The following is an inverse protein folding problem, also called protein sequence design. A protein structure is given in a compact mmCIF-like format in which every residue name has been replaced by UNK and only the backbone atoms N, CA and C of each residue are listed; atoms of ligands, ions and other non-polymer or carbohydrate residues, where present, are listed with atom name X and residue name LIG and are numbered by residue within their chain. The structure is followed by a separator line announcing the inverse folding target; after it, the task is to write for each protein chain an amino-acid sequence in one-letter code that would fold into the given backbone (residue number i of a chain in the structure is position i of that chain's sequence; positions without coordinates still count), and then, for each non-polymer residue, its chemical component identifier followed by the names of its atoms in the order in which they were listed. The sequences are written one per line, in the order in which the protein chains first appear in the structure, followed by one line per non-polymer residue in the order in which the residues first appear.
data_IF_669322151094
#
_entry.id   IF_669322151094
#
_cell.length_a   1.000
_cell.length_b   1.000
_cell.length_c   1.000
_cell.angle_alpha   90.00
_cell.angle_beta   90.00
_cell.angle_gamma   90.00
#
_symmetry.space_group_name_H-M   'P 1'
#
loop_
_entity.id
_entity.type
_entity.pdbx_description
1 polymer ?
#
# COMPACT_ATOMS: atom_id res chain seq x y z
N UNK A 1 6.75 16.32 44.94
CA UNK A 1 6.20 15.70 43.72
C UNK A 1 6.73 16.48 42.50
N UNK A 2 7.79 15.87 41.72
CA UNK A 2 8.12 16.38 40.43
C UNK A 2 7.09 16.24 39.05
N UNK A 3 6.75 17.15 38.63
CA UNK A 3 5.74 17.67 37.51
C UNK A 3 6.49 17.02 36.53
N UNK A 4 7.10 16.17 35.92
CA UNK A 4 7.23 16.22 34.98
C UNK A 4 6.49 15.72 33.65
N UNK A 5 6.88 17.28 33.10
CA UNK A 5 5.67 17.52 31.83
C UNK A 5 6.36 16.30 30.81
N UNK A 6 5.57 15.59 30.19
CA UNK A 6 5.51 14.10 29.20
C UNK A 6 5.19 15.73 28.22
N UNK A 7 6.06 15.32 27.24
CA UNK A 7 5.63 15.85 25.77
C UNK A 7 6.54 14.98 24.82
N UNK A 8 5.37 13.86 25.05
CA UNK A 8 5.58 12.77 24.20
C UNK A 8 4.15 12.28 24.02
N UNK A 9 4.16 12.42 22.32
CA UNK A 9 2.95 12.22 21.50
C UNK A 9 2.58 10.58 21.86
N UNK A 10 1.16 9.92 21.82
CA UNK A 10 0.74 8.72 22.44
C UNK A 10 1.00 8.17 21.00
N UNK A 11 2.14 7.08 21.00
CA UNK A 11 2.56 6.67 19.25
C UNK A 11 1.92 5.29 19.57
N UNK A 12 0.46 5.61 19.45
CA UNK A 12 -0.52 3.98 18.50
C UNK A 12 -0.08 4.06 17.14
N UNK A 13 0.25 2.79 16.44
CA UNK A 13 0.55 2.98 14.76
C UNK A 13 0.12 4.25 14.21
N UNK A 14 1.84 4.61 13.68
CA UNK A 14 1.36 5.77 12.67
C UNK A 14 1.67 5.03 11.13
N UNK A 15 0.91 4.97 10.47
CA UNK A 15 0.52 4.85 9.70
C UNK A 15 0.66 5.92 8.91
N UNK A 16 1.29 5.68 6.92
CA UNK A 16 1.21 7.24 6.56
C UNK A 16 0.95 6.69 5.47
N UNK A 17 0.28 7.51 3.99
CA UNK A 17 -0.41 7.01 2.69
C UNK A 17 0.47 7.96 2.23
N UNK A 18 0.49 7.29 0.39
CA UNK A 18 1.06 7.87 -0.46
C UNK A 18 -0.46 7.63 -1.35
N UNK A 19 -0.41 8.70 -2.34
CA UNK A 19 -1.68 9.09 -3.27
C UNK A 19 -1.18 9.09 -4.64
N UNK A 20 -1.45 8.46 -5.83
CA UNK A 20 -1.12 9.02 -7.04
C UNK A 20 -2.46 8.60 -7.52
N UNK A 21 -2.89 9.81 -8.51
CA UNK A 21 -3.80 10.23 -9.63
C UNK A 21 -3.53 9.27 -10.86
N UNK A 22 -4.14 8.48 -11.38
CA UNK A 22 -3.90 7.91 -12.96
C UNK A 22 -4.52 8.87 -13.87
N UNK A 23 -3.46 9.62 -14.55
CA UNK A 23 -4.17 10.27 -16.06
C UNK A 23 -4.54 9.76 -17.24
N UNK A 24 -4.19 8.47 -17.25
CA UNK A 24 -4.60 7.60 -18.19
C UNK A 24 -4.88 5.75 -17.85
N UNK A 25 -6.16 5.91 -17.42
CA UNK A 25 -6.89 5.23 -16.78
C UNK A 25 -6.48 3.47 -17.58
N UNK A 26 -6.35 3.70 -18.72
CA UNK A 26 -6.35 2.55 -19.63
C UNK A 26 -4.83 1.69 -19.71
N UNK A 27 -3.61 2.85 -19.14
CA UNK A 27 -2.74 2.43 -19.18
C UNK A 27 -2.12 2.12 -17.60
N UNK A 28 -2.92 2.02 -16.51
CA UNK A 28 -3.04 2.22 -15.35
C UNK A 28 -1.90 0.72 -14.65
N UNK A 29 -2.11 -0.03 -15.15
CA UNK A 29 -1.68 -1.55 -15.45
C UNK A 29 0.14 -1.06 -15.47
N UNK A 30 -0.20 -0.80 -16.86
CA UNK A 30 1.52 -0.12 -17.42
C UNK A 30 2.25 0.56 -16.62
N UNK A 31 1.82 1.80 -16.09
CA UNK A 31 2.09 2.39 -14.87
C UNK A 31 2.59 2.04 -13.75
N UNK A 32 1.62 0.93 -13.05
CA UNK A 32 1.67 0.50 -11.64
C UNK A 32 3.32 -0.88 -12.01
N UNK A 33 3.00 -1.01 -13.19
CA UNK A 33 3.98 -2.18 -13.24
C UNK A 33 5.76 -1.26 -13.56
N UNK A 34 5.57 -0.35 -14.20
CA UNK A 34 6.93 0.62 -14.36
C UNK A 34 7.25 1.12 -12.84
N UNK A 35 6.23 1.35 -12.06
CA UNK A 35 6.60 1.46 -10.50
C UNK A 35 7.09 0.46 -10.00
N UNK A 36 6.80 -0.40 -9.96
CA UNK A 36 6.42 -1.79 -9.05
C UNK A 36 7.96 -2.81 -9.59
N UNK A 37 8.48 -2.34 -10.81
CA UNK A 37 10.11 -2.62 -11.35
C UNK A 37 10.44 -1.82 -11.50
N UNK A 38 10.29 -0.20 -10.91
CA UNK A 38 11.73 0.39 -10.65
C UNK A 38 12.77 0.10 -10.13
N UNK A 39 12.97 -1.32 -9.22
CA UNK A 39 13.95 -1.41 -8.66
C UNK A 39 14.17 -1.18 -7.33
N UNK A 40 13.32 -0.48 -6.35
CA UNK A 40 12.83 -0.21 -5.86
C UNK A 40 12.46 -0.78 -4.60
N UNK A 41 11.38 -1.84 -5.62
CA UNK A 41 10.45 -2.83 -4.87
C UNK A 41 11.28 -4.26 -4.76
N UNK A 42 11.20 -5.09 -3.58
CA UNK A 42 11.36 -6.58 -3.86
C UNK A 42 10.28 -7.02 -4.72
N UNK A 43 10.91 -8.46 -5.40
CA UNK A 43 10.23 -9.11 -6.74
C UNK A 43 8.68 -9.71 -6.36
N UNK A 44 8.39 -9.54 -4.84
CA UNK A 44 7.38 -10.41 -4.30
C UNK A 44 5.97 -9.31 -3.89
N UNK A 45 5.32 -10.08 -4.67
CA UNK A 45 3.97 -9.00 -4.32
C UNK A 45 2.85 -10.49 -4.09
N UNK A 46 2.03 -9.66 -2.72
CA UNK A 46 1.36 -10.79 -2.25
C UNK A 46 -0.49 -9.65 -2.61
N UNK A 47 -1.37 -10.89 -3.13
CA UNK A 47 -3.17 -10.03 -3.36
C UNK A 47 -3.12 -10.69 -1.83
N UNK A 48 -3.85 -9.58 -1.67
CA UNK A 48 -4.42 -9.60 -0.10
C UNK A 48 -5.72 -9.79 -0.13
N UNK A 49 -7.00 -9.46 -1.45
CA UNK A 49 -8.03 -9.77 -1.31
C UNK A 49 -8.43 -10.30 -2.69
N UNK A 50 -9.23 -11.28 -2.84
CA UNK A 50 -9.91 -12.07 -3.61
C UNK A 50 -11.04 -11.73 -4.80
N UNK A 51 -12.24 -10.92 -3.26
CA UNK A 51 -13.24 -10.90 -3.69
C UNK A 51 -13.24 -9.68 -5.20
N UNK A 52 -12.59 -8.48 -5.20
CA UNK A 52 -12.76 -7.93 -6.51
C UNK A 52 -12.07 -8.68 -7.69
N UNK A 53 -11.12 -9.60 -7.79
CA UNK A 53 -10.70 -10.66 -8.92
C UNK A 53 -12.11 -11.30 -9.36
N UNK A 54 -12.89 -11.83 -8.02
CA UNK A 54 -13.97 -12.58 -8.99
C UNK A 54 -14.64 -11.70 -9.39
N UNK A 55 -15.22 -10.76 -8.96
CA UNK A 55 -15.97 -9.98 -9.17
C UNK A 55 -16.35 -9.57 -10.94
N UNK A 56 -14.52 -9.26 -11.30
CA UNK A 56 -14.05 -8.94 -12.28
C UNK A 56 -14.48 -9.84 -13.05
N UNK A 57 -13.95 -11.09 -13.09
CA UNK A 57 -13.76 -12.32 -13.65
C UNK A 57 -16.06 -12.67 -14.45
N UNK A 58 -16.39 -12.69 -13.36
CA UNK A 58 -18.18 -12.69 -13.79
C UNK A 58 -18.30 -11.51 -14.37
N UNK A 59 -18.29 -9.70 -14.27
CA UNK A 59 -18.29 -9.34 -15.01
C UNK A 59 -17.89 -9.32 -16.83
N UNK A 60 -16.77 -9.67 -16.81
CA UNK A 60 -16.50 -9.73 -18.27
C UNK A 60 -16.79 -11.27 -18.80
N UNK A 61 -17.48 -12.33 -18.19
CA UNK A 61 -18.35 -13.70 -18.40
C UNK A 61 -19.12 -13.40 -19.04
N UNK A 62 -20.29 -12.05 -17.87
CA UNK A 62 -21.57 -11.68 -18.24
C UNK A 62 -21.66 -10.39 -19.77
N UNK A 63 -20.07 -10.02 -19.76
CA UNK A 63 -20.49 -9.07 -21.41
C UNK A 63 -20.42 -10.41 -22.62
N UNK A 64 -19.49 -11.55 -22.76
CA UNK A 64 -19.76 -12.33 -23.69
C UNK A 64 -19.09 -11.78 -24.34
N UNK A 65 -17.59 -11.24 -23.73
CA UNK A 65 -16.32 -10.28 -24.45
C UNK A 65 -15.08 -11.50 -24.70
N UNK A 66 -15.51 -12.92 -24.38
CA UNK A 66 -14.06 -13.58 -24.24
C UNK A 66 -13.53 -13.88 -26.21
N UNK A 67 -14.00 -13.16 -27.06
CA UNK A 67 -13.30 -13.54 -28.24
C UNK A 67 -12.64 -12.11 -28.86
N UNK A 68 -11.80 -11.17 -27.86
CA UNK A 68 -10.80 -10.46 -27.52
C UNK A 68 -9.90 -10.76 -27.15
N UNK A 69 -8.22 -10.80 -27.53
CA UNK A 69 -6.78 -11.35 -27.47
C UNK A 69 -6.77 -11.03 -26.13
N UNK A 70 -6.94 -9.50 -25.80
CA UNK A 70 -6.89 -9.18 -24.79
C UNK A 70 -7.36 -9.35 -23.68
N UNK A 71 -8.69 -9.53 -23.74
CA UNK A 71 -10.20 -9.58 -22.37
C UNK A 71 -9.45 -11.38 -22.48
N UNK A 72 -9.52 -12.16 -23.22
CA UNK A 72 -9.04 -13.39 -22.65
C UNK A 72 -7.67 -14.28 -22.10
N UNK A 73 -6.93 -12.78 -22.54
CA UNK A 73 -5.57 -13.13 -21.33
C UNK A 73 -5.75 -12.27 -20.18
N UNK A 74 -6.69 -11.90 -19.82
CA UNK A 74 -6.97 -11.08 -18.58
C UNK A 74 -7.69 -12.39 -17.87
N UNK A 75 -9.06 -12.70 -18.29
CA UNK A 75 -9.63 -13.95 -17.55
C UNK A 75 -8.22 -14.95 -17.63
N UNK A 76 -7.48 -15.27 -18.22
CA UNK A 76 -6.37 -16.40 -17.72
C UNK A 76 -5.95 -15.89 -16.73
N UNK A 77 -5.41 -14.78 -16.50
CA UNK A 77 -4.65 -14.26 -15.06
C UNK A 77 -5.96 -14.45 -13.91
N UNK A 78 -7.05 -13.99 -14.20
CA UNK A 78 -7.61 -13.93 -13.20
C UNK A 78 -8.06 -15.20 -12.59
N UNK A 79 -8.46 -15.88 -13.44
CA UNK A 79 -8.51 -17.65 -13.00
C UNK A 79 -7.19 -18.12 -12.16
N UNK A 80 -6.45 -17.78 -12.97
CA UNK A 80 -4.84 -18.68 -11.89
C UNK A 80 -4.49 -17.44 -10.52
N UNK A 81 -5.24 -16.60 -10.69
CA UNK A 81 -5.02 -15.76 -9.41
C UNK A 81 -6.02 -15.87 -8.19
N UNK A 82 -7.52 -16.16 -8.67
CA UNK A 82 -8.30 -16.39 -7.92
C UNK A 82 -8.13 -17.98 -7.52
N UNK A 83 -7.50 -19.26 -8.10
CA UNK A 83 -7.07 -20.32 -8.02
C UNK A 83 -6.20 -20.62 -6.69
N UNK A 84 -5.18 -19.28 -6.61
CA UNK A 84 -4.39 -19.79 -5.32
C UNK A 84 -5.39 -19.09 -4.24
N UNK A 85 -5.89 -18.58 -4.10
CA UNK A 85 -6.71 -17.96 -2.84
C UNK A 85 -7.35 -19.35 -2.00
N UNK A 86 -6.96 -20.13 -1.10
CA UNK A 86 -7.50 -21.13 -0.27
C UNK A 86 -8.14 -20.47 1.09
N UNK A 87 -9.22 -20.52 1.42
CA UNK A 87 -9.89 -20.02 2.07
C UNK A 87 -9.33 -20.86 3.60
N UNK A 88 -8.97 -21.83 3.85
CA UNK A 88 -8.04 -22.57 4.79
C UNK A 88 -6.96 -22.13 5.38
N UNK A 89 -6.56 -21.53 4.43
CA UNK A 89 -4.87 -20.99 4.50
C UNK A 89 -5.31 -19.28 4.60
N UNK A 90 -4.82 -18.75 5.84
CA UNK A 90 -4.20 -16.96 6.19
C UNK A 90 -2.94 -16.66 5.31
N UNK A 91 -2.67 -17.84 4.45
CA UNK A 91 -1.50 -17.21 3.21
C UNK A 91 -2.07 -16.48 2.36
N UNK A 92 -1.60 -15.32 2.11
CA UNK A 92 -1.59 -14.41 0.96
C UNK A 92 -1.15 -14.89 -0.58
N UNK A 93 -1.37 -15.10 -1.86
CA UNK A 93 -1.15 -15.71 -3.04
C UNK A 93 -0.35 -14.59 -3.32
N UNK A 94 0.96 -14.97 -4.40
CA UNK A 94 1.43 -14.07 -5.00
C UNK A 94 1.00 -13.83 -6.22
N UNK A 95 1.44 -12.94 -7.12
CA UNK A 95 0.86 -12.32 -8.24
C UNK A 95 2.28 -11.70 -8.56
N UNK A 96 1.87 -11.93 -10.15
CA UNK A 96 3.30 -11.38 -10.82
C UNK A 96 2.59 -10.06 -11.56
N UNK A 97 3.64 -9.11 -11.81
CA UNK A 97 3.68 -7.93 -12.35
C UNK A 97 2.63 -8.04 -13.98
N UNK A 98 2.90 -8.56 -14.73
CA UNK A 98 2.43 -9.25 -15.83
C UNK A 98 0.98 -9.36 -15.32
N UNK A 99 0.37 -10.12 -14.90
CA UNK A 99 -1.00 -10.27 -14.50
C UNK A 99 -1.87 -8.60 -13.65
N UNK A 100 -1.08 -8.61 -12.76
CA UNK A 100 -1.38 -6.80 -12.41
C UNK A 100 -1.60 -5.79 -13.64
N UNK A 101 -0.32 -5.82 -14.44
CA UNK A 101 -0.65 -4.85 -15.96
C UNK A 101 -1.89 -5.34 -16.77
N UNK A 102 -1.93 -6.86 -16.91
CA UNK A 102 -3.32 -6.99 -17.51
C UNK A 102 -4.49 -6.74 -17.10
N UNK A 103 -4.72 -7.13 -15.54
CA UNK A 103 -5.99 -6.99 -15.26
C UNK A 103 -6.29 -5.04 -14.73
N UNK A 104 -5.31 -4.71 -14.77
CA UNK A 104 -5.47 -2.89 -14.57
C UNK A 104 -5.60 -2.26 -15.58
N UNK A 105 -4.66 -2.80 -16.67
CA UNK A 105 -5.30 -2.28 -18.24
C UNK A 105 -6.73 -2.05 -18.91
N UNK A 106 -7.42 -3.02 -18.37
CA UNK A 106 -8.50 -4.29 -18.38
C UNK A 106 -9.41 -3.17 -17.77
N UNK A 107 -9.34 -3.17 -16.52
CA UNK A 107 -10.11 -1.93 -15.62
C UNK A 107 -10.57 -0.52 -16.06
N UNK A 108 -9.02 -0.12 -15.96
CA UNK A 108 -9.19 0.98 -16.88
C UNK A 108 -9.74 1.51 -17.73
N UNK A 109 -9.52 0.57 -18.93
CA UNK A 109 -10.13 0.60 -20.27
C UNK A 109 -11.63 0.88 -20.17
N UNK A 110 -12.57 -0.36 -18.84
CA UNK A 110 -13.84 -0.97 -19.00
C UNK A 110 -14.54 0.26 -17.76
N UNK A 111 -13.84 1.28 -17.29
CA UNK A 111 -14.09 1.96 -15.96
C UNK A 111 -15.23 2.08 -16.06
N UNK A 112 -16.08 2.95 -16.45
CA UNK A 112 -17.20 3.47 -17.19
C UNK A 112 -18.20 2.14 -16.84
N UNK A 113 -18.22 1.30 -17.59
CA UNK A 113 -18.63 -0.07 -17.84
C UNK A 113 -18.75 -0.71 -16.13
N UNK A 114 -17.62 -0.77 -15.87
CA UNK A 114 -17.62 -1.49 -14.33
C UNK A 114 -18.02 -0.84 -13.34
N UNK A 115 -18.33 0.62 -13.32
CA UNK A 115 -18.78 1.62 -12.49
C UNK A 115 -20.42 1.51 -12.46
N UNK A 116 -20.75 1.60 -13.55
CA UNK A 116 -22.47 1.36 -14.02
C UNK A 116 -22.93 -0.16 -13.71
N UNK A 117 -22.54 -1.34 -13.61
CA UNK A 117 -22.50 -2.26 -13.33
C UNK A 117 -22.28 -2.73 -11.54
N UNK A 118 -21.42 -1.52 -11.40
CA UNK A 118 -21.09 -1.54 -9.70
C UNK A 118 -20.23 -3.10 -9.10
N UNK A 119 -19.59 -3.10 -10.29
CA UNK A 119 -18.65 -4.38 -10.19
C UNK A 119 -17.54 -4.17 -8.70
N UNK A 120 -17.52 -3.32 -8.46
CA UNK A 120 -16.84 -2.86 -7.02
C UNK A 120 -17.33 -2.37 -6.35
N UNK A 121 -17.79 -2.75 -5.43
CA UNK A 121 -18.99 -2.61 -4.10
C UNK A 121 -18.42 -0.84 -4.09
N UNK A 122 -19.67 -0.40 -3.86
CA UNK A 122 -19.83 1.03 -3.42
C UNK A 122 -20.18 1.14 -2.11
N UNK A 123 -19.76 0.56 -0.83
CA UNK A 123 -20.05 0.05 0.32
C UNK A 123 -19.29 -1.01 1.27
N UNK A 124 -19.91 -0.69 2.30
CA UNK A 124 -18.40 -1.89 3.66
C UNK A 124 -18.95 -3.26 3.73
N UNK A 125 -18.26 -3.79 3.80
CA UNK A 125 -18.50 -5.44 3.97
C UNK A 125 -19.00 -5.47 5.18
N UNK A 126 -19.50 -6.54 5.99
CA UNK A 126 -19.71 -7.11 7.03
C UNK A 126 -19.04 -6.88 8.22
N UNK A 127 -17.64 -7.24 7.91
CA UNK A 127 -16.66 -6.78 8.65
C UNK A 127 -16.68 -5.81 8.92
N UNK A 128 -16.39 -4.32 8.31
CA UNK A 128 -15.86 -3.11 8.09
C UNK A 128 -17.36 -2.37 8.73
N UNK A 129 -18.63 -3.01 8.46
CA UNK A 129 -19.80 -2.68 9.14
C UNK A 129 -19.36 -2.79 10.91
N UNK A 130 -19.35 -3.89 11.43
CA UNK A 130 -19.01 -4.14 12.48
C UNK A 130 -17.83 -3.67 13.12
N UNK A 131 -16.84 -3.33 12.50
CA UNK A 131 -15.39 -2.45 13.53
C UNK A 131 -16.38 -0.85 13.26
N UNK A 132 -16.95 -0.41 11.99
CA UNK A 132 -17.38 0.96 11.95
C UNK A 132 -18.23 1.19 13.14
N UNK A 133 -19.28 0.51 13.75
CA UNK A 133 -19.99 0.22 14.54
C UNK A 133 -19.62 0.61 16.07
N UNK A 134 -18.49 -0.33 16.30
CA UNK A 134 -17.63 -0.34 17.17
C UNK A 134 -16.95 0.92 17.79
N UNK A 135 -15.89 1.48 16.29
CA UNK A 135 -15.07 2.29 16.51
C UNK A 135 -14.94 3.87 16.13
N UNK A 136 -16.03 3.97 15.19
CA UNK A 136 -16.28 5.34 14.55
C UNK A 136 -17.56 5.84 14.85
N UNK A 137 -17.54 7.14 15.03
CA UNK A 137 -18.30 8.04 15.58
C UNK A 137 -19.08 8.70 13.81
N UNK A 138 -18.16 8.33 12.98
CA UNK A 138 -18.64 8.82 11.49
C UNK A 138 -19.84 7.44 10.91
N UNK A 139 -20.84 8.08 9.74
CA UNK A 139 -21.36 7.24 9.06
C UNK A 139 -21.19 6.60 7.90
N UNK A 140 -20.36 5.65 7.62
CA UNK A 140 -19.65 5.74 5.72
C UNK A 140 -21.35 6.00 4.84
N UNK A 141 -21.20 6.41 3.95
CA UNK A 141 -22.33 7.13 2.68
C UNK A 141 -22.00 5.95 1.73
N UNK A 142 -22.59 5.34 1.46
CA UNK A 142 -21.98 4.43 0.36
C UNK A 142 -22.02 5.35 -1.30
N UNK A 143 -20.82 5.24 -2.31
CA UNK A 143 -20.22 5.75 -3.23
C UNK A 143 -20.38 7.27 -3.00
N UNK A 144 -19.58 7.47 -1.44
CA UNK A 144 -18.90 8.60 -1.47
C UNK A 144 -17.04 8.22 -1.93
N UNK A 145 -16.22 9.76 -2.22
CA UNK A 145 -14.95 9.82 -2.30
C UNK A 145 -14.49 9.06 -1.17
N UNK A 146 -13.12 8.28 -0.84
CA UNK A 146 -12.48 7.64 0.19
C UNK A 146 -11.06 8.41 -0.06
N UNK A 147 -10.68 9.22 0.77
CA UNK A 147 -9.59 9.60 0.94
C UNK A 147 -8.81 8.75 1.98
N UNK A 148 -7.92 8.17 1.45
CA UNK A 148 -7.05 7.28 2.94
C UNK A 148 -6.28 8.14 3.12
N UNK A 149 -5.88 9.31 3.46
CA UNK A 149 -5.22 10.25 4.65
C UNK A 149 -6.18 10.56 5.49
N UNK A 150 -7.38 10.45 5.49
CA UNK A 150 -8.36 10.66 6.57
C UNK A 150 -8.39 9.91 7.42
N UNK A 151 -8.09 8.91 7.54
CA UNK A 151 -8.29 7.20 8.06
C UNK A 151 -7.14 7.73 8.82
N UNK A 152 -7.20 7.10 10.11
CA UNK A 152 -6.29 6.84 11.05
C UNK A 152 -5.16 5.03 10.69
N UNK A 153 -6.26 4.04 10.64
CA UNK A 153 -5.26 2.52 10.09
C UNK A 153 -5.75 2.01 9.13
N UNK A 154 -5.05 1.01 8.22
CA UNK A 154 -5.42 0.81 6.93
C UNK A 154 -6.87 -0.27 7.28
N UNK A 155 -6.98 -1.03 8.00
CA UNK A 155 -7.91 -1.60 8.81
C UNK A 155 -9.44 -0.54 8.66
N UNK A 156 -9.28 0.40 9.40
CA UNK A 156 -10.34 1.88 8.43
C UNK A 156 -10.86 2.02 7.46
N UNK A 157 -9.87 1.34 6.48
CA UNK A 157 -10.19 2.14 5.18
C UNK A 157 -10.84 1.40 4.40
N UNK A 158 -12.04 2.36 4.40
CA UNK A 158 -13.43 1.44 3.46
C UNK A 158 -12.68 0.56 2.29
N UNK A 159 -13.47 -0.72 1.47
CA UNK A 159 -13.31 -1.35 0.52
C UNK A 159 -13.53 -1.10 -0.23
N UNK A 160 -14.65 -0.25 -0.41
CA UNK A 160 -15.59 0.51 -1.51
C UNK A 160 -14.53 0.82 -2.99
N UNK A 161 -14.91 0.03 -3.73
CA UNK A 161 -14.05 0.43 -5.05
C UNK A 161 -12.75 -0.09 -4.88
N UNK A 162 -11.99 -1.15 -4.50
CA UNK A 162 -10.69 -1.12 -4.57
C UNK A 162 -10.74 -2.81 -5.59
N UNK A 163 -9.96 -2.25 -6.40
CA UNK A 163 -9.96 -3.18 -7.58
C UNK A 163 -9.02 -3.91 -7.63
N UNK A 164 -7.72 -3.72 -6.75
CA UNK A 164 -6.48 -4.71 -6.76
C UNK A 164 -6.17 -3.74 -5.09
N UNK A 165 -5.66 -5.00 -4.47
CA UNK A 165 -4.62 -4.65 -2.79
C UNK A 165 -4.08 -5.64 -2.93
N UNK A 166 -2.38 -5.09 -2.50
CA UNK A 166 -0.93 -5.64 -2.72
C UNK A 166 -0.51 -5.32 -1.58
N UNK A 167 -0.33 -6.95 -0.62
CA UNK A 167 0.92 -6.66 0.08
C UNK A 167 2.39 -6.79 -0.64
N UNK A 168 3.49 -5.38 -0.18
CA UNK A 168 4.51 -5.12 -1.27
C UNK A 168 5.40 -4.85 -0.07
N UNK A 169 7.02 -5.10 -0.54
CA UNK A 169 7.86 -4.47 0.19
C UNK A 169 8.75 -3.41 -0.44
N UNK A 170 9.38 -2.67 0.03
CA UNK A 170 10.57 -1.80 -0.50
C UNK A 170 12.59 -2.80 -0.43
N UNK A 171 12.88 -2.54 -1.22
CA UNK A 171 14.38 -2.69 -0.96
C UNK A 171 15.47 -2.57 0.34
N UNK A 172 16.07 -3.85 0.90
CA UNK A 172 17.04 -2.84 1.94
C UNK A 172 17.84 -1.97 1.64
N UNK A 173 18.20 -0.86 2.58
CA UNK A 173 19.26 0.00 1.99
C UNK A 173 20.59 -0.36 1.54
N UNK A 174 20.80 -2.02 1.92
CA UNK A 174 22.26 -2.55 1.74
C UNK A 174 21.97 -2.87 0.31
N UNK A 175 21.10 -3.32 -0.39
CA UNK A 175 20.47 -3.65 -1.67
C UNK A 175 20.62 -1.90 -2.58
N UNK A 176 20.83 -0.74 -2.19
CA UNK A 176 20.58 0.23 -2.96
C UNK A 176 22.42 0.49 -3.44
N UNK A 177 22.65 1.49 -4.16
CA UNK A 177 23.95 2.35 -4.58
C UNK A 177 24.12 2.82 -3.57
N UNK A 178 25.62 2.74 -3.37
CA UNK A 178 26.48 3.29 -2.31
C UNK A 178 25.78 4.80 -2.06
N UNK A 179 25.70 4.98 -2.91
CA UNK A 179 25.25 6.79 -2.44
C UNK A 179 23.80 7.21 -2.23
N UNK A 180 22.91 6.27 -2.90
CA UNK A 180 21.36 6.31 -2.32
C UNK A 180 21.43 5.60 -0.68
N UNK A 181 22.26 4.61 -0.36
CA UNK A 181 22.58 3.90 0.93
C UNK A 181 22.53 5.02 2.24
N UNK A 182 23.66 5.70 1.69
CA UNK A 182 24.78 7.59 2.59
C UNK A 182 23.56 8.11 2.27
N UNK A 183 22.44 7.99 1.59
CA UNK A 183 21.50 9.38 1.79
C UNK A 183 20.24 8.36 2.87
N UNK A 184 19.78 7.54 2.30
CA UNK A 184 18.85 6.82 3.23
C UNK A 184 19.00 6.95 4.67
N UNK A 185 20.66 6.35 4.93
CA UNK A 185 20.95 6.49 6.36
C UNK A 185 20.79 7.84 6.93
N UNK A 186 21.47 9.04 5.90
CA UNK A 186 21.39 10.40 6.74
C UNK A 186 20.42 11.14 6.79
N UNK A 187 19.17 10.52 6.00
CA UNK A 187 18.02 10.82 5.82
C UNK A 187 16.88 10.17 7.60
N UNK A 188 17.37 8.97 7.84
CA UNK A 188 16.68 8.35 8.71
C UNK A 188 17.91 8.86 10.49
N UNK A 189 18.71 9.05 9.85
CA UNK A 189 19.81 9.23 11.19
C UNK A 189 19.27 10.71 12.04
N UNK A 190 18.95 11.24 10.71
CA UNK A 190 18.13 12.83 10.95
C UNK A 190 17.01 12.86 12.01
N UNK A 191 16.50 11.95 11.60
CA UNK A 191 15.24 11.83 12.17
C UNK A 191 15.15 11.51 13.41
N UNK A 192 15.80 9.89 13.69
CA UNK A 192 15.89 9.49 15.00
C UNK A 192 16.83 10.31 16.23
N UNK A 193 17.56 11.48 15.50
CA UNK A 193 18.24 12.84 16.47
C UNK A 193 17.42 13.65 16.76
N UNK A 194 16.58 13.87 15.99
CA UNK A 194 15.73 15.12 16.14
C UNK A 194 14.92 14.26 16.87
N UNK A 195 14.16 13.09 16.83
CA UNK A 195 12.50 12.70 17.84
C UNK A 195 13.47 12.21 19.17
N UNK A 196 14.80 12.20 19.66
CA UNK A 196 15.60 11.73 20.33
C UNK A 196 15.39 10.28 20.91
N UNK A 197 15.22 9.22 19.54
CA UNK A 197 15.01 7.94 19.84
C UNK A 197 16.60 7.57 19.36
N UNK A 198 17.40 7.94 19.30
CA UNK A 198 18.87 7.69 19.30
C UNK A 198 19.28 7.48 21.39
N UNK A 199 18.96 8.50 21.96
CA UNK A 199 19.51 8.30 22.91
C UNK A 199 18.07 7.75 23.77
N UNK A 200 17.18 7.29 23.25
CA UNK A 200 16.09 5.90 23.81
C UNK A 200 16.73 4.67 23.98
N UNK A 201 17.07 4.78 22.54
CA UNK A 201 17.09 3.05 22.30
C UNK A 201 18.78 3.15 22.41
N UNK A 202 19.88 3.94 22.58
CA UNK A 202 20.70 3.56 23.60
C UNK A 202 21.11 3.68 24.91
N UNK A 203 19.74 3.90 25.61
CA UNK A 203 19.36 4.09 26.79
C UNK A 203 18.96 2.79 27.36
N UNK A 204 18.10 2.21 26.49
CA UNK A 204 17.29 1.19 26.34
C UNK A 204 18.25 -0.09 26.55
N UNK A 205 19.47 -0.16 25.36
CA UNK A 205 20.09 -0.88 25.11
C UNK A 205 21.05 -1.38 25.97
N UNK A 206 21.37 -0.01 27.15
CA UNK A 206 22.26 0.14 28.31
C UNK A 206 21.46 -1.18 29.27
N UNK A 207 20.31 -0.73 29.49
CA UNK A 207 19.16 -1.73 30.52
C UNK A 207 19.06 -2.84 30.68
N UNK A 208 18.49 -3.03 28.92
CA UNK A 208 19.14 -4.71 28.86
C UNK A 208 20.14 -5.86 28.81
N UNK A 209 21.01 -5.20 29.24
CA UNK A 209 22.75 -5.47 29.25
C UNK A 209 23.11 -6.43 27.64
N UNK A 210 22.46 -5.38 26.60
CA UNK A 210 23.05 -5.98 25.21
C UNK A 210 23.94 -4.74 24.45
N UNK A 211 24.98 -4.72 25.54
CA UNK A 211 26.00 -3.27 25.81
C UNK A 211 26.89 -3.46 24.54
N UNK A 212 26.68 -3.79 23.58
CA UNK A 212 27.71 -3.54 21.62
C UNK A 212 27.59 -1.91 21.42
N UNK A 213 28.25 -1.17 20.91
CA UNK A 213 27.89 -0.34 20.21
C UNK A 213 26.84 -0.89 18.76
N UNK A 214 25.38 -0.50 19.44
CA UNK A 214 24.63 -0.98 18.05
C UNK A 214 24.39 0.37 16.62
N UNK A 215 24.59 0.06 15.79
CA UNK A 215 23.53 1.00 14.48
C UNK A 215 22.63 0.72 14.39
N UNK A 216 21.57 1.12 15.56
CA UNK A 216 20.12 1.25 14.91
C UNK A 216 19.34 1.66 13.71
N UNK A 217 19.96 2.97 13.38
CA UNK A 217 19.75 3.42 11.66
C UNK A 217 20.07 2.51 10.98
N UNK A 218 21.72 1.81 10.71
CA UNK A 218 21.77 0.87 9.90
C UNK A 218 20.50 -0.24 9.84
N UNK A 219 20.24 -1.35 11.43
CA UNK A 219 18.97 -1.85 11.39
C UNK A 219 17.94 -1.82 10.95
N UNK A 220 17.61 -0.75 11.16
CA UNK A 220 16.61 -0.22 10.84
C UNK A 220 16.18 0.07 9.43
N UNK A 221 17.37 0.37 8.70
CA UNK A 221 16.82 0.80 7.27
C UNK A 221 17.90 -0.56 6.09
N UNK A 222 17.98 -1.38 6.88
CA UNK A 222 18.41 -2.95 6.69
C UNK A 222 17.71 -4.03 6.25
N UNK A 223 16.48 -3.40 7.13
CA UNK A 223 15.39 -4.79 7.86
C UNK A 223 14.25 -4.35 6.10
N UNK A 224 13.48 -5.34 5.58
CA UNK A 224 12.49 -5.38 4.99
C UNK A 224 11.30 -4.22 5.23
N UNK A 225 11.15 -3.62 4.73
CA UNK A 225 10.07 -2.64 4.57
C UNK A 225 8.99 -2.83 4.01
N UNK A 226 7.52 -3.13 4.88
CA UNK A 226 6.60 -3.66 4.34
C UNK A 226 5.24 -3.21 4.16
N UNK A 227 4.86 -2.37 3.26
CA UNK A 227 3.71 -1.75 2.91
C UNK A 227 2.93 -1.88 2.33
N UNK A 228 1.12 -1.88 2.03
CA UNK A 228 0.19 -1.88 1.25
C UNK A 228 0.35 -1.34 -0.28
N UNK A 229 -0.68 -1.84 -1.12
CA UNK A 229 -0.44 -1.24 -2.36
C UNK A 229 -1.71 -1.26 -2.44
N UNK A 230 -2.89 0.03 -2.70
CA UNK A 230 -4.34 -0.27 -3.07
C UNK A 230 -4.69 0.25 -4.54
N UNK A 231 -5.67 0.03 -5.37
CA UNK A 231 -6.06 0.92 -6.90
C UNK A 231 -7.37 0.80 -6.74
N UNK A 232 -7.77 1.67 -6.65
CA UNK A 232 -9.43 2.54 -6.44
C UNK A 232 -9.84 2.97 -7.20
N UNK A 233 -11.33 2.75 -7.75
CA UNK A 233 -12.10 2.96 -8.75
C UNK A 233 -12.56 4.12 -8.25
N UNK A 234 -13.08 4.74 -8.27
CA UNK A 234 -13.52 6.31 -7.77
C UNK A 234 -14.50 6.43 -8.30
N UNK A 235 -16.13 7.22 -7.52
CA UNK A 235 -17.63 7.42 -8.50
C UNK A 235 -17.39 8.48 -9.42
N UNK A 236 -16.91 9.17 -9.64
CA UNK A 236 -15.96 9.87 -11.34
C UNK A 236 -15.44 9.10 -12.31
N UNK A 237 -14.92 7.69 -11.70
CA UNK A 237 -14.41 6.91 -12.55
C UNK A 237 -12.75 7.63 -12.68
N UNK A 238 -12.28 8.12 -12.05
CA UNK A 238 -11.23 8.16 -11.88
C UNK A 238 -10.00 7.02 -11.12
N UNK A 239 -9.00 7.15 -10.87
CA UNK A 239 -8.48 5.70 -10.41
C UNK A 239 -7.16 6.35 -8.94
N UNK A 240 -7.44 5.91 -7.99
CA UNK A 240 -6.58 6.27 -7.12
C UNK A 240 -5.56 4.94 -6.80
N UNK A 241 -4.44 5.43 -6.58
CA UNK A 241 -3.36 3.94 -6.24
C UNK A 241 -2.71 4.58 -4.82
N UNK A 242 -2.97 3.64 -3.90
CA UNK A 242 -2.72 4.29 -2.26
C UNK A 242 -1.96 3.26 -1.48
N UNK A 243 -1.30 3.41 -0.46
CA UNK A 243 -0.75 2.17 0.49
C UNK A 243 -0.16 2.80 1.43
N UNK A 244 -0.29 2.20 2.30
CA UNK A 244 0.21 2.27 4.10
C UNK A 244 1.35 1.25 3.76
N UNK A 245 2.07 1.82 5.13
CA UNK A 245 3.47 0.62 5.73
C UNK A 245 3.17 0.61 7.27
N UNK A 246 3.16 -0.85 7.21
CA UNK A 246 3.13 -1.43 9.01
C UNK A 246 3.62 -1.32 9.50
N UNK A 247 4.65 -0.12 10.21
CA UNK A 247 6.04 -0.24 11.62
C UNK A 247 5.59 0.91 12.06
N UNK A 248 6.20 0.78 13.68
CA UNK A 248 6.11 1.93 14.98
C UNK A 248 7.14 3.28 14.34
N UNK A 249 6.53 3.41 12.96
CA UNK A 249 7.70 4.12 11.82
C UNK A 249 7.69 5.28 11.76
N UNK A 250 6.97 6.01 12.31
CA UNK A 250 7.10 7.41 12.38
C UNK A 250 8.52 8.22 11.94
N UNK A 251 9.36 7.63 12.52
CA UNK A 251 10.74 7.76 12.65
C UNK A 251 11.64 6.80 11.25
N UNK A 252 11.18 6.14 10.54
CA UNK A 252 11.91 5.87 9.56
C UNK A 252 10.87 6.12 8.43
N UNK A 253 10.04 6.80 8.29
CA UNK A 253 8.98 7.72 6.84
C UNK A 253 10.10 8.10 6.13
N UNK A 254 10.70 8.83 6.46
CA UNK A 254 11.79 9.40 5.46
C UNK A 254 13.16 8.57 4.92
N UNK A 255 12.90 7.17 4.81
CA UNK A 255 13.29 6.12 4.08
C UNK A 255 11.95 5.60 3.08
N UNK A 256 11.28 5.90 3.61
CA UNK A 256 9.75 5.24 2.96
C UNK A 256 9.29 6.58 2.21
N UNK A 257 9.43 7.36 2.31
CA UNK A 257 9.22 8.79 1.21
C UNK A 257 10.37 8.86 0.08
N UNK A 258 11.33 8.97 0.53
CA UNK A 258 12.88 8.81 -0.31
C UNK A 258 12.69 7.41 -1.74
N UNK A 259 12.19 6.37 -0.94
CA UNK A 259 12.85 4.92 -2.07
C UNK A 259 11.13 5.00 -2.53
N UNK A 260 9.97 5.50 -2.20
CA UNK A 260 8.88 5.81 -2.95
C UNK A 260 8.82 7.07 -4.03
N UNK A 261 9.63 8.38 -3.65
CA UNK A 261 10.01 9.14 -4.43
C UNK A 261 10.61 8.60 -5.80
N UNK A 262 12.29 7.86 -5.42
CA UNK A 262 12.91 7.88 -6.02
C UNK A 262 12.01 6.39 -7.28
N UNK A 263 11.14 5.86 -6.68
CA UNK A 263 10.42 4.87 -7.47
C UNK A 263 9.47 5.36 -8.42
N UNK A 264 8.53 6.40 -8.27
CA UNK A 264 7.81 7.37 -8.85
C UNK A 264 8.94 8.31 -9.94
N UNK A 265 9.79 8.94 -9.27
CA UNK A 265 10.89 9.53 -10.22
C UNK A 265 10.75 8.67 -11.62
N UNK A 266 11.55 7.30 -11.38
CA UNK A 266 11.60 6.09 -12.36
C UNK A 266 10.65 5.78 -13.23
N UNK A 267 9.62 5.25 -12.50
CA UNK A 267 8.36 5.45 -13.48
C UNK A 267 7.46 6.47 -14.01
N UNK A 268 8.02 7.87 -13.87
CA UNK A 268 7.79 8.83 -14.49
C UNK A 268 5.86 9.40 -13.80
N UNK A 269 5.84 8.54 -12.69
CA UNK A 269 4.55 9.23 -11.64
C UNK A 269 4.75 10.39 -11.00
N UNK A 270 4.04 11.24 -10.63
CA UNK A 270 3.55 11.60 -9.89
C UNK A 270 3.00 11.40 -8.55
N UNK A 271 3.75 11.14 -7.47
CA UNK A 271 3.30 10.57 -6.08
C UNK A 271 3.32 11.75 -5.10
N UNK A 272 2.28 11.91 -4.46
CA UNK A 272 1.95 12.80 -3.81
C UNK A 272 1.54 11.96 -1.87
N UNK A 273 2.56 12.01 -1.35
CA UNK A 273 3.20 11.72 0.40
C UNK A 273 2.62 12.45 1.40
N UNK A 274 2.19 11.83 2.45
CA UNK A 274 1.77 12.05 3.09
C UNK A 274 1.85 11.56 4.59
N UNK A 275 2.24 11.95 5.62
CA UNK A 275 2.41 11.97 7.31
C UNK A 275 1.36 11.90 7.85
N UNK A 276 0.24 10.77 8.41
CA UNK A 276 -0.72 10.91 9.18
C UNK A 276 0.16 12.04 10.50
N UNK A 277 -0.71 12.53 11.40
CA UNK A 277 0.08 13.36 12.25
C UNK A 277 -1.18 13.14 13.69
#
# INVERSE_FOLDING_TARGET
MLRAHWHGYEIDSSEAAYEAQVPQPEQMGTLLRGFLTSGYFVRSYYLLFETPLVRLRDFILAQGEPEDKRTAKTLEYLEKQIAKFDPSTWKAGRIGVQAIEAILNYVGAHRQALLEAGTFRFDLTEEQKEYWQEYSDEEFQPGTLVREQDFYSEDEIPLDGVVLFLGCSLVPANKLTPQERKRAYRLVHRSYKESGLLDELASWGAFTGRGGPRDYVTEAIDRRQYLSLRVRLNPDATFIVAGRWHDDGQFIYPLYDYLLGLAAKKAGVKLEVFSIC
#
